data_IF_581689853601
#
_entry.id   IF_581689853601
#
_cell.length_a   1.000
_cell.length_b   1.000
_cell.length_c   1.000
_cell.angle_alpha   90.00
_cell.angle_beta   90.00
_cell.angle_gamma   90.00
#
_symmetry.space_group_name_H-M   'P 1'
#
loop_
_entity.id
_entity.type
_entity.pdbx_description
1 polymer ?
#
# COMPACT_ATOMS: atom_id res chain seq x y z
N UNK A 1 -10.46 6.40 4.38
CA UNK A 1 -9.47 5.87 3.55
C UNK A 1 -9.50 4.72 3.70
N UNK A 2 -9.86 3.76 2.08
CA UNK A 2 -10.38 2.48 2.08
C UNK A 2 -11.93 2.20 2.64
N UNK A 3 -12.80 1.85 1.95
CA UNK A 3 -13.91 1.28 2.20
C UNK A 3 -13.97 -0.35 3.26
N UNK A 4 -14.44 -0.34 4.40
CA UNK A 4 -14.12 -1.26 5.29
C UNK A 4 -14.27 -2.69 5.20
N UNK A 5 -15.19 -2.98 3.91
CA UNK A 5 -15.45 -4.66 3.43
C UNK A 5 -14.04 -4.86 2.55
N UNK A 6 -12.59 -3.64 2.34
CA UNK A 6 -11.75 -4.00 1.66
C UNK A 6 -10.64 -4.91 2.17
N UNK A 7 -10.54 -5.84 1.74
CA UNK A 7 -10.18 -7.37 2.23
C UNK A 7 -8.86 -7.47 1.87
N UNK A 8 -8.09 -6.86 0.76
CA UNK A 8 -7.31 -7.48 -0.44
C UNK A 8 -6.61 -5.83 -1.09
N UNK A 9 -5.51 -4.98 -0.61
CA UNK A 9 -4.69 -4.45 -1.97
C UNK A 9 -3.80 -4.82 -2.36
N UNK A 10 -3.95 -4.60 -3.72
CA UNK A 10 -2.79 -5.19 -4.74
C UNK A 10 -2.10 -3.67 -5.44
N UNK A 11 -1.11 -3.23 -5.26
CA UNK A 11 0.12 -2.71 -5.80
C UNK A 11 0.81 -2.69 -6.49
N UNK A 12 1.12 -2.40 -8.04
CA UNK A 12 1.85 -3.10 -9.41
C UNK A 12 3.13 -1.43 -9.18
N UNK A 13 3.99 -2.22 -9.37
CA UNK A 13 5.32 -0.80 -9.90
C UNK A 13 5.43 -0.94 -11.52
N UNK A 14 5.25 -0.21 -11.94
CA UNK A 14 5.43 0.41 -13.54
C UNK A 14 6.47 1.04 -13.64
N UNK A 15 7.37 0.85 -14.73
CA UNK A 15 8.21 1.88 -15.35
C UNK A 15 7.19 2.61 -15.95
N UNK A 16 6.79 4.19 -16.12
CA UNK A 16 5.62 4.52 -16.68
C UNK A 16 6.51 5.34 -18.09
N UNK A 17 7.12 5.85 -17.83
CA UNK A 17 7.72 6.66 -19.03
C UNK A 17 9.30 6.86 -18.81
N UNK A 18 10.02 6.55 -20.55
CA UNK A 18 12.06 6.89 -20.19
C UNK A 18 11.91 8.41 -20.66
N UNK A 19 10.75 9.29 -21.01
CA UNK A 19 10.96 10.19 -21.16
C UNK A 19 12.40 11.24 -20.45
N UNK A 20 13.05 10.92 -19.47
CA UNK A 20 14.04 11.52 -18.04
C UNK A 20 15.45 10.70 -18.23
N UNK A 21 15.31 9.73 -18.84
CA UNK A 21 16.30 8.18 -18.34
C UNK A 21 17.79 9.02 -19.27
N UNK A 22 18.38 8.79 -18.37
CA UNK A 22 20.16 9.13 -19.13
C UNK A 22 20.55 8.18 -19.70
N UNK A 23 19.73 8.18 -21.25
CA UNK A 23 20.47 7.00 -22.09
C UNK A 23 20.86 7.60 -23.29
N UNK A 24 21.81 7.18 -23.57
CA UNK A 24 22.11 8.01 -25.45
C UNK A 24 20.58 7.30 -26.35
N UNK A 25 20.07 8.45 -27.17
CA UNK A 25 19.18 7.88 -27.95
C UNK A 25 19.40 6.73 -28.95
N UNK A 26 20.35 6.56 -29.66
CA UNK A 26 21.35 6.06 -30.39
C UNK A 26 21.36 4.45 -29.58
N UNK A 27 21.77 4.27 -28.19
CA UNK A 27 21.65 2.74 -28.27
C UNK A 27 20.78 2.38 -27.20
N UNK A 28 19.44 3.17 -27.11
CA UNK A 28 17.98 2.87 -26.27
C UNK A 28 16.98 1.87 -26.55
N UNK A 29 16.77 0.57 -26.54
CA UNK A 29 15.68 0.07 -26.75
C UNK A 29 14.41 0.07 -26.74
N UNK A 30 13.95 1.15 -25.65
CA UNK A 30 13.05 1.07 -24.78
C UNK A 30 13.04 0.28 -23.80
N UNK A 31 13.75 -0.59 -23.34
CA UNK A 31 13.38 -0.90 -22.25
C UNK A 31 14.08 -0.75 -20.97
N UNK A 32 13.65 -1.59 -19.50
CA UNK A 32 14.58 -1.53 -18.65
C UNK A 32 14.76 -2.69 -17.76
N UNK A 33 15.90 -2.84 -17.24
CA UNK A 33 16.50 -3.73 -16.68
C UNK A 33 15.96 -3.94 -14.95
N UNK A 34 14.91 -5.10 -15.06
CA UNK A 34 14.91 -5.53 -13.79
C UNK A 34 15.83 -5.64 -12.91
N UNK A 35 16.00 -4.90 -11.65
CA UNK A 35 17.32 -5.20 -10.62
C UNK A 35 16.75 -4.80 -9.26
N UNK A 36 17.51 -5.36 -8.68
CA UNK A 36 17.66 -4.99 -7.31
C UNK A 36 16.63 -4.77 -6.01
N UNK A 37 15.75 -5.82 -6.25
CA UNK A 37 14.42 -6.32 -5.55
C UNK A 37 14.59 -7.25 -4.49
N UNK A 38 15.88 -8.40 -4.59
CA UNK A 38 16.53 -9.12 -3.48
C UNK A 38 17.30 -8.07 -2.24
N UNK A 39 17.83 -7.72 -2.97
CA UNK A 39 18.69 -6.45 -1.81
C UNK A 39 17.51 -6.18 -1.46
N UNK A 40 16.62 -5.25 -2.14
CA UNK A 40 15.66 -4.52 -0.84
C UNK A 40 14.62 -5.29 0.19
N UNK A 41 14.02 -6.36 -0.62
CA UNK A 41 13.26 -7.06 0.55
C UNK A 41 14.57 -7.71 1.80
N UNK A 42 15.88 -7.82 1.84
CA UNK A 42 16.29 -8.20 2.28
C UNK A 42 16.85 -7.12 3.67
N UNK A 43 17.33 -6.07 3.09
CA UNK A 43 17.43 -4.73 4.22
C UNK A 43 16.61 -4.07 4.45
N UNK A 44 15.57 -3.67 3.75
CA UNK A 44 14.49 -2.92 4.28
C UNK A 44 13.40 -3.47 4.93
N UNK A 45 12.70 -5.24 4.04
CA UNK A 45 11.97 -5.75 4.86
C UNK A 45 11.70 -6.68 5.52
N UNK A 46 12.93 -6.77 5.71
CA UNK A 46 13.49 -8.40 6.41
C UNK A 46 14.53 -7.31 7.49
N UNK A 47 15.72 -7.01 7.56
CA UNK A 47 16.68 -6.45 8.42
C UNK A 47 16.05 -5.58 9.04
N UNK A 48 15.53 -4.87 8.09
CA UNK A 48 15.41 -2.78 9.32
C UNK A 48 14.23 -3.43 9.75
N UNK A 49 13.17 -4.14 9.48
CA UNK A 49 12.17 -4.25 10.54
C UNK A 49 12.07 -4.84 11.29
N UNK A 50 13.40 -6.41 11.34
CA UNK A 50 13.35 -7.56 12.39
C UNK A 50 13.99 -5.93 13.51
N UNK A 51 15.01 -5.65 13.32
CA UNK A 51 15.95 -4.35 13.94
C UNK A 51 15.23 -3.55 14.58
N UNK A 52 14.77 -2.86 13.87
CA UNK A 52 13.79 -1.25 14.54
C UNK A 52 12.25 -1.38 14.84
N UNK A 53 11.50 -2.56 14.73
CA UNK A 53 10.41 -2.64 14.95
C UNK A 53 10.11 -4.05 15.71
N UNK A 54 10.30 -5.53 15.05
CA UNK A 54 9.94 -6.71 15.60
C UNK A 54 10.59 -7.00 16.69
N UNK A 55 12.14 -6.85 16.71
CA UNK A 55 12.94 -7.35 17.97
C UNK A 55 13.14 -5.90 19.01
N UNK A 56 12.49 -5.05 19.26
CA UNK A 56 12.60 -3.94 19.94
C UNK A 56 10.85 -4.09 20.96
N UNK A 57 10.71 -3.92 22.24
CA UNK A 57 9.58 -3.50 22.92
C UNK A 57 8.72 -3.02 22.34
N UNK A 58 7.60 -3.66 21.75
CA UNK A 58 6.28 -3.13 21.15
C UNK A 58 5.85 -1.83 21.81
N UNK A 59 5.69 -1.35 23.16
CA UNK A 59 5.45 0.39 23.64
C UNK A 59 6.39 0.84 22.59
N UNK A 60 7.27 0.63 22.63
CA UNK A 60 8.68 1.48 22.36
C UNK A 60 8.83 2.12 20.75
N UNK A 61 8.50 0.84 19.91
CA UNK A 61 8.35 1.16 18.30
C UNK A 61 7.11 1.77 18.13
N UNK A 62 5.90 1.48 18.81
CA UNK A 62 4.31 2.70 18.53
C UNK A 62 4.64 3.84 19.47
N UNK A 63 5.60 4.15 20.20
CA UNK A 63 5.30 5.15 20.57
C UNK A 63 6.30 5.50 19.70
N UNK A 64 7.07 5.45 19.06
CA UNK A 64 8.71 6.03 18.30
C UNK A 64 7.48 6.74 17.05
N UNK A 65 7.01 5.70 16.45
CA UNK A 65 6.08 5.78 15.33
C UNK A 65 4.89 6.75 15.62
N UNK A 66 3.99 6.75 16.58
CA UNK A 66 3.36 7.64 16.85
C UNK A 66 3.53 9.16 16.97
N UNK A 67 4.71 9.61 17.53
CA UNK A 67 5.33 10.66 17.86
C UNK A 67 5.53 11.08 16.56
N UNK A 68 6.21 10.56 15.27
CA UNK A 68 6.07 10.47 13.95
C UNK A 68 5.00 11.26 13.28
N UNK A 69 4.38 9.81 13.41
CA UNK A 69 2.95 10.72 12.60
C UNK A 69 2.36 11.56 13.38
N UNK A 70 2.03 12.16 14.66
CA UNK A 70 1.38 13.06 15.56
C UNK A 70 2.36 14.99 15.10
N UNK A 71 3.27 14.44 14.82
CA UNK A 71 4.42 15.60 14.13
C UNK A 71 3.87 15.93 12.68
N UNK A 72 4.03 15.10 11.67
CA UNK A 72 3.63 14.80 10.46
C UNK A 72 2.57 15.22 10.36
N UNK A 73 0.99 14.57 10.86
CA UNK A 73 0.26 14.65 10.32
C UNK A 73 -0.90 15.34 11.31
N UNK A 74 -0.24 15.97 12.45
CA UNK A 74 -1.44 16.19 13.77
C UNK A 74 -1.98 14.95 14.61
N UNK A 75 -1.86 15.76 15.95
CA UNK A 75 -1.85 14.23 16.85
C UNK A 75 -3.33 13.86 16.83
N UNK A 76 -3.10 12.34 16.72
CA UNK A 76 -4.15 11.33 16.88
C UNK A 76 -5.02 11.24 15.33
N UNK A 77 -4.03 11.67 14.11
CA UNK A 77 -4.81 11.05 12.60
C UNK A 77 -4.50 9.88 12.58
N UNK A 78 -3.64 8.92 12.80
CA UNK A 78 -3.66 7.37 12.98
C UNK A 78 -3.61 7.38 14.10
N UNK A 79 -4.11 5.80 14.17
CA UNK A 79 -4.52 5.21 14.89
C UNK A 79 -3.41 4.13 15.04
N UNK A 80 -3.06 3.44 16.15
CA UNK A 80 -1.74 3.23 16.77
C UNK A 80 -2.14 1.65 16.82
N UNK A 81 -3.18 1.20 17.35
CA UNK A 81 -3.82 -0.38 17.69
C UNK A 81 -3.30 -1.67 16.52
N UNK A 82 -3.36 -0.72 15.08
CA UNK A 82 -3.00 -1.70 13.54
C UNK A 82 -1.64 -1.89 14.09
N UNK A 83 -0.77 -0.72 14.44
CA UNK A 83 0.77 -1.37 14.73
C UNK A 83 1.01 -1.95 15.55
N UNK A 84 0.21 -1.82 16.78
CA UNK A 84 0.24 -2.92 17.91
C UNK A 84 -0.06 -4.62 17.23
N UNK A 85 -1.11 -4.68 16.51
CA UNK A 85 -1.43 -5.82 16.28
C UNK A 85 -0.64 -6.17 14.68
N UNK A 86 0.66 -5.21 14.19
CA UNK A 86 1.04 -5.89 13.46
C UNK A 86 2.63 -6.50 14.25
N UNK A 87 2.72 -5.61 15.23
CA UNK A 87 3.87 -6.53 15.78
C UNK A 87 3.90 -7.59 16.88
N UNK A 88 2.60 -7.91 17.63
CA UNK A 88 2.01 -9.02 18.04
C UNK A 88 1.96 -10.31 16.60
N UNK A 89 1.20 -9.72 15.55
CA UNK A 89 1.82 -10.54 14.06
C UNK A 89 3.42 -11.64 13.96
N UNK A 90 4.17 -10.13 14.06
CA UNK A 90 6.03 -10.87 14.61
C UNK A 90 6.53 -10.79 13.29
N UNK A 91 5.66 -10.15 11.90
CA UNK A 91 6.63 -10.30 10.39
C UNK A 91 5.65 -9.66 9.68
N UNK A 92 5.90 -9.23 8.34
CA UNK A 92 5.06 -8.38 7.10
C UNK A 92 3.81 -8.97 6.35
N UNK A 93 2.62 -8.53 6.71
CA UNK A 93 2.09 -9.90 5.98
C UNK A 93 1.57 -9.52 4.41
N UNK A 94 2.75 -9.61 3.86
CA UNK A 94 3.35 -8.85 2.19
C UNK A 94 3.59 -10.45 1.59
N UNK A 95 2.60 -10.35 0.06
CA UNK A 95 3.16 -11.14 -0.75
C UNK A 95 3.68 -10.53 -1.98
N UNK A 96 4.92 -10.91 -2.65
CA UNK A 96 5.59 -10.17 -3.80
C UNK A 96 5.75 -10.99 -4.88
N UNK A 97 5.57 -10.67 -5.68
CA UNK A 97 5.07 -11.45 -7.16
C UNK A 97 6.18 -10.49 -8.44
N UNK A 98 7.51 -11.31 -8.95
CA UNK A 98 8.22 -10.36 -9.39
C UNK A 98 8.72 -11.46 -10.29
N UNK A 99 9.01 -10.64 -12.06
CA UNK A 99 9.89 -10.86 -13.25
C UNK A 99 11.28 -11.66 -12.31
N UNK A 100 12.25 -12.62 -12.62
CA UNK A 100 13.44 -12.75 -12.22
C UNK A 100 14.17 -10.97 -12.43
N UNK A 101 15.00 -10.92 -11.50
CA UNK A 101 16.17 -10.31 -11.35
C UNK A 101 17.15 -10.47 -12.79
N UNK A 102 17.92 -8.94 -13.74
CA UNK A 102 18.63 -9.19 -14.84
C UNK A 102 17.21 -8.76 -16.38
N UNK A 103 16.16 -9.44 -15.76
CA UNK A 103 15.49 -9.62 -16.99
C UNK A 103 15.27 -7.87 -17.86
N UNK A 104 14.63 -8.01 -18.78
CA UNK A 104 14.61 -6.17 -19.43
C UNK A 104 13.17 -6.76 -19.78
N UNK A 105 12.74 -5.46 -19.57
CA UNK A 105 11.04 -5.24 -19.15
C UNK A 105 10.70 -4.02 -20.04
N UNK A 106 9.83 -3.97 -20.79
CA UNK A 106 9.35 -2.99 -21.85
C UNK A 106 8.72 -1.65 -20.48
N UNK A 107 9.01 -0.55 -21.01
CA UNK A 107 8.39 0.59 -20.57
C UNK A 107 6.83 0.54 -20.49
N UNK A 108 5.86 0.50 -19.84
CA UNK A 108 4.59 0.34 -18.99
C UNK A 108 3.97 -0.95 -18.72
N UNK A 109 4.96 -2.12 -18.83
CA UNK A 109 4.86 -2.87 -18.06
C UNK A 109 5.27 -3.40 -16.95
N UNK A 110 4.23 -3.83 -15.80
CA UNK A 110 4.52 -3.91 -14.72
C UNK A 110 5.64 -5.23 -13.90
N UNK A 111 6.82 -5.09 -13.86
CA UNK A 111 7.74 -6.00 -13.51
C UNK A 111 7.36 -6.78 -11.96
N UNK A 112 7.06 -6.24 -11.39
CA UNK A 112 6.25 -6.45 -9.70
C UNK A 112 5.40 -6.10 -9.04
N UNK A 113 4.65 -6.81 -8.41
CA UNK A 113 3.45 -6.56 -7.48
C UNK A 113 3.41 -6.98 -6.30
N UNK A 114 2.63 -6.61 -5.64
CA UNK A 114 2.73 -6.58 -4.26
C UNK A 114 1.06 -6.76 -3.37
N UNK A 115 0.97 -7.57 -3.42
CA UNK A 115 0.02 -8.03 -2.24
C UNK A 115 -0.35 -8.12 -0.98
N UNK A 116 -1.37 -8.23 -0.35
CA UNK A 116 -1.36 -8.33 1.82
C UNK A 116 -1.73 -9.90 1.58
N UNK A 117 -0.66 -10.49 2.68
CA UNK A 117 -1.62 -12.22 2.49
C UNK A 117 -2.75 -12.02 3.90
N UNK A 118 -2.87 -11.15 4.44
CA UNK A 118 -3.40 -11.61 5.71
C UNK A 118 -4.87 -10.28 5.44
N UNK A 119 -6.34 -10.81 5.88
CA UNK A 119 -7.30 -10.07 5.19
C UNK A 119 -7.33 -8.34 6.49
N UNK A 120 -6.76 -8.89 7.12
CA UNK A 120 -7.43 -7.84 8.20
C UNK A 120 -6.04 -6.50 7.96
N UNK A 121 -5.16 -6.97 7.21
CA UNK A 121 -4.20 -5.78 6.95
C UNK A 121 -3.96 -5.47 5.48
N UNK A 122 -5.61 -4.88 5.03
CA UNK A 122 -4.83 -4.84 3.62
C UNK A 122 -4.53 -3.94 3.36
N UNK A 123 -4.10 -2.35 3.56
CA UNK A 123 -3.82 -1.12 3.90
C UNK A 123 -2.71 -0.47 4.76
N UNK A 124 -1.75 -0.06 3.91
CA UNK A 124 -0.58 0.48 4.90
C UNK A 124 -0.46 1.86 4.51
N UNK A 125 -0.98 3.29 5.35
CA UNK A 125 -1.03 2.99 6.80
C UNK A 125 -1.81 3.01 7.56
N UNK A 126 -2.38 3.38 8.83
CA UNK A 126 -3.69 2.96 9.92
C UNK A 126 -4.79 3.94 8.93
N UNK A 127 -5.63 3.08 8.85
CA UNK A 127 -6.86 4.27 8.32
C UNK A 127 -7.48 4.19 9.66
N UNK A 128 -7.56 6.02 10.11
CA UNK A 128 -8.62 6.33 11.28
C UNK A 128 -9.58 5.55 10.99
N UNK A 129 -10.19 5.01 12.11
CA UNK A 129 -11.72 4.65 12.44
C UNK A 129 -12.61 5.58 12.88
N UNK A 130 -12.13 6.66 11.93
CA UNK A 130 -12.73 7.83 12.67
C UNK A 130 -14.08 8.09 11.10
N UNK A 131 -15.03 7.43 11.27
CA UNK A 131 -16.04 7.75 10.47
C UNK A 131 -17.21 7.48 11.50
N UNK A 132 -17.90 8.03 12.62
CA UNK A 132 -18.82 7.83 13.39
C UNK A 132 -20.27 8.11 12.37
N UNK A 133 -20.72 7.14 12.20
CA UNK A 133 -22.10 7.44 11.28
C UNK A 133 -23.15 8.09 11.74
N UNK A 134 -22.71 9.11 10.90
CA UNK A 134 -24.14 10.25 10.98
C UNK A 134 -24.82 10.03 9.71
N UNK A 135 -26.39 8.93 10.25
CA UNK A 135 -27.34 8.96 9.40
C UNK A 135 -27.69 10.13 9.09
N UNK A 136 -27.34 10.44 7.89
CA UNK A 136 -28.18 11.45 7.10
C UNK A 136 -28.51 11.11 6.15
N UNK A 137 -29.92 11.11 5.96
CA UNK A 137 -30.78 10.76 4.01
C UNK A 137 -30.36 11.82 3.34
N UNK A 138 -29.58 12.08 2.27
CA UNK A 138 -29.66 12.87 1.23
C UNK A 138 -29.46 12.12 -0.37
N UNK A 139 -30.32 12.38 -0.90
CA UNK A 139 -30.88 11.96 -2.33
C UNK A 139 -29.43 10.92 -3.08
N UNK A 140 -30.23 10.11 -4.09
CA UNK A 140 -29.23 9.99 -5.15
C UNK A 140 -29.01 10.51 -6.31
N UNK A 141 -27.56 10.92 -6.52
CA UNK A 141 -27.22 12.21 -7.62
C UNK A 141 -27.93 12.00 -8.91
N UNK A 142 -28.63 11.11 -9.59
CA UNK A 142 -29.24 10.97 -11.03
C UNK A 142 -30.05 10.94 -11.34
N UNK A 143 -30.69 12.07 -11.99
CA UNK A 143 -32.32 12.45 -12.34
C UNK A 143 -32.82 10.91 -13.13
N UNK A 144 -34.07 10.79 -12.23
CA UNK A 144 -34.22 9.11 -12.40
C UNK A 144 -35.39 9.65 -14.11
N UNK A 145 -34.76 8.04 -14.42
CA UNK A 145 -35.39 8.27 -16.23
C UNK A 145 -36.62 8.08 -16.08
N UNK A 146 -37.54 8.84 -16.91
CA UNK A 146 -39.09 8.38 -17.12
C UNK A 146 -39.22 7.41 -17.65
N UNK A 147 -40.56 6.71 -17.31
CA UNK A 147 -41.11 5.07 -18.03
C UNK A 147 -40.05 4.49 -17.12
N UNK A 148 -41.02 2.84 -16.68
CA UNK A 148 -42.29 2.58 -16.87
C UNK A 148 -42.82 2.13 -15.50
N UNK A 149 -44.27 2.65 -15.42
CA UNK A 149 -45.01 1.92 -14.86
C UNK A 149 -45.27 0.44 -14.56
N UNK A 150 -46.20 -0.03 -13.34
CA UNK A 150 -46.60 -1.19 -13.28
C UNK A 150 -46.07 -2.37 -12.74
N UNK A 151 -46.45 -2.99 -11.38
CA UNK A 151 -47.53 -3.33 -10.57
C UNK A 151 -47.08 -4.38 -10.01
N UNK A 152 -47.58 -4.46 -8.37
CA UNK A 152 -48.34 -5.12 -7.45
C UNK A 152 -46.68 -5.35 -6.66
#
# INVERSE_FOLDING_TARGET
MYPRETTRLVANFTPRSAKYAPVLPQLFDDKVVWFGLQGFIQEYLIDLFNREFFQRPKADAVRRYQRRMDTALGAGAVDGGRLEALHDLGHLPLEIRSLPEGARVDIKVPPVTFSNTHPDFPGWPPTSKRCSAAKAGSRPPWPPSPSSSASC
#
